data_IF_343971738498
#
_entry.id   IF_343971738498
#
_cell.length_a   1.000
_cell.length_b   1.000
_cell.length_c   1.000
_cell.angle_alpha   90.00
_cell.angle_beta   90.00
_cell.angle_gamma   90.00
#
_symmetry.space_group_name_H-M   'P 1'
#
loop_
_entity.id
_entity.type
_entity.pdbx_description
1 polymer ?
#
# COMPACT_ATOMS: atom_id res chain seq x y z
N UNK A 1 1.35 -6.51 -26.50
CA UNK A 1 2.29 -5.74 -24.59
C UNK A 1 3.03 -4.63 -25.33
N UNK A 2 4.03 -4.90 -26.37
CA UNK A 2 4.40 -3.44 -26.76
C UNK A 2 3.88 -2.08 -27.48
N UNK A 3 2.74 -2.48 -27.65
CA UNK A 3 2.19 -0.92 -28.07
C UNK A 3 1.82 -0.51 -26.71
N UNK A 4 1.24 -0.97 -25.38
CA UNK A 4 0.90 -0.08 -24.46
C UNK A 4 2.33 0.56 -23.68
N UNK A 5 3.36 0.09 -23.83
CA UNK A 5 4.59 0.65 -23.07
C UNK A 5 5.32 1.73 -24.13
N UNK A 6 4.91 1.69 -25.23
CA UNK A 6 5.48 3.42 -26.11
C UNK A 6 4.55 4.09 -25.86
N UNK A 7 3.33 4.07 -25.41
CA UNK A 7 1.87 5.13 -25.12
C UNK A 7 2.13 6.06 -23.99
N UNK A 8 3.23 4.99 -23.07
CA UNK A 8 3.41 6.06 -22.02
C UNK A 8 5.16 7.02 -22.12
N UNK A 9 5.94 6.79 -22.80
CA UNK A 9 6.73 7.03 -22.55
C UNK A 9 7.18 9.10 -22.50
N UNK A 10 7.62 9.25 -21.84
CA UNK A 10 8.16 10.62 -21.03
C UNK A 10 7.22 11.07 -20.04
N UNK A 11 5.68 9.96 -20.07
CA UNK A 11 4.95 10.90 -18.96
C UNK A 11 5.73 10.81 -17.50
N UNK A 12 5.28 11.47 -16.47
CA UNK A 12 5.81 11.65 -15.17
C UNK A 12 4.97 9.82 -14.67
N UNK A 13 4.87 9.38 -13.53
CA UNK A 13 4.73 8.65 -12.52
C UNK A 13 2.80 9.02 -12.21
N UNK A 14 2.99 10.20 -12.09
CA UNK A 14 1.51 10.75 -11.76
C UNK A 14 0.32 10.86 -13.07
N UNK A 15 0.99 10.78 -14.05
CA UNK A 15 0.46 11.42 -15.17
C UNK A 15 -0.09 9.95 -15.86
N UNK A 16 0.94 9.04 -15.32
CA UNK A 16 0.09 7.51 -16.20
C UNK A 16 -0.62 7.01 -14.78
N UNK A 17 -0.20 7.36 -13.93
CA UNK A 17 -1.59 6.76 -12.61
C UNK A 17 -3.09 7.29 -13.08
N UNK A 18 -3.07 8.71 -13.53
CA UNK A 18 -4.31 9.77 -13.51
C UNK A 18 -5.22 8.83 -14.85
N UNK A 19 -3.75 8.52 -16.00
CA UNK A 19 -4.43 8.05 -17.36
C UNK A 19 -5.05 7.13 -17.26
N UNK A 20 -4.78 5.90 -16.06
CA UNK A 20 -5.11 4.75 -15.66
C UNK A 20 -6.39 4.55 -15.08
N UNK A 21 -6.70 5.44 -14.48
CA UNK A 21 -8.15 6.02 -13.72
C UNK A 21 -8.94 6.45 -14.93
N UNK A 22 -8.68 7.52 -15.94
CA UNK A 22 -9.63 7.93 -16.85
C UNK A 22 -9.62 7.09 -18.03
N UNK A 23 -8.82 5.94 -18.75
CA UNK A 23 -9.25 5.52 -19.36
C UNK A 23 -10.15 3.71 -18.69
N UNK A 24 -9.69 3.39 -18.16
CA UNK A 24 -9.91 2.07 -17.68
C UNK A 24 -11.51 2.17 -16.98
N UNK A 25 -12.20 0.94 -17.41
CA UNK A 25 -13.33 1.25 -16.29
C UNK A 25 -13.29 0.63 -15.06
N UNK A 26 -14.03 0.94 -14.36
CA UNK A 26 -13.88 0.31 -12.94
C UNK A 26 -13.38 -1.14 -11.97
N UNK A 27 -13.65 -2.23 -12.70
CA UNK A 27 -13.21 -2.76 -12.34
C UNK A 27 -11.87 -3.32 -12.97
N UNK A 28 -11.56 -2.63 -13.96
CA UNK A 28 -10.26 -3.34 -13.90
C UNK A 28 -9.04 -1.87 -13.42
N UNK A 29 -9.65 -0.95 -13.24
CA UNK A 29 -8.85 -0.60 -11.94
C UNK A 29 -8.82 -1.09 -10.92
N UNK A 30 -9.93 -1.52 -10.50
CA UNK A 30 -9.65 -2.28 -9.25
C UNK A 30 -9.03 -3.66 -9.09
N UNK A 31 -8.91 -4.27 -10.59
CA UNK A 31 -7.81 -5.43 -10.75
C UNK A 31 -6.41 -4.46 -10.56
N UNK A 32 -6.35 -3.71 -11.56
CA UNK A 32 -4.83 -2.80 -11.59
C UNK A 32 -4.36 -2.51 -10.04
N UNK A 33 -5.31 -1.58 -8.91
CA UNK A 33 -4.77 -1.93 -7.39
C UNK A 33 -4.39 -2.64 -7.14
N UNK A 34 -4.94 -4.10 -6.98
CA UNK A 34 -4.86 -5.45 -6.36
C UNK A 34 -3.48 -5.60 -6.88
N UNK A 35 -3.32 -5.83 -8.08
CA UNK A 35 -1.92 -5.97 -8.58
C UNK A 35 -0.85 -5.21 -7.81
N UNK A 36 -0.96 -3.69 -8.24
CA UNK A 36 -0.45 -2.96 -7.81
C UNK A 36 0.56 -3.17 -6.07
N UNK A 37 -1.17 -3.57 -5.52
CA UNK A 37 -0.92 -3.73 -4.12
C UNK A 37 -0.02 -5.20 -3.82
N UNK A 38 -0.18 -5.94 -4.80
CA UNK A 38 0.17 -7.28 -4.44
C UNK A 38 1.86 -7.25 -4.38
N UNK A 39 2.59 -6.47 -5.54
CA UNK A 39 3.73 -6.81 -6.10
C UNK A 39 3.94 -5.54 -4.99
N UNK A 40 3.86 -4.47 -4.57
CA UNK A 40 4.30 -3.96 -3.27
C UNK A 40 4.26 -4.52 -1.64
N UNK A 41 3.29 -5.78 -1.96
CA UNK A 41 3.73 -6.56 -0.59
C UNK A 41 4.93 -7.17 -0.58
N UNK A 42 5.03 -8.26 -1.80
CA UNK A 42 5.82 -9.19 -2.33
C UNK A 42 7.27 -8.73 -2.42
N UNK A 43 7.48 -7.29 -2.45
CA UNK A 43 8.73 -6.41 -2.54
C UNK A 43 8.87 -6.12 -0.91
N UNK A 44 8.12 -5.79 -0.73
CA UNK A 44 8.39 -5.93 0.72
C UNK A 44 9.02 -6.85 1.94
N UNK A 45 7.80 -8.07 1.40
CA UNK A 45 8.15 -9.16 2.31
C UNK A 45 9.57 -9.38 1.96
N UNK A 46 10.15 -9.11 1.08
CA UNK A 46 11.48 -9.95 -0.24
C UNK A 46 12.30 -8.75 0.81
N UNK A 47 12.34 -7.45 1.01
CA UNK A 47 12.69 -6.76 1.62
C UNK A 47 13.43 -6.43 3.09
N UNK A 48 12.14 -6.68 3.47
CA UNK A 48 12.50 -6.74 4.69
C UNK A 48 12.17 -7.86 5.95
N UNK A 49 11.73 -9.11 5.42
CA UNK A 49 11.71 -10.10 5.94
C UNK A 49 12.68 -11.24 5.47
N UNK A 50 13.71 -10.55 3.87
CA UNK A 50 14.51 -11.92 3.44
C UNK A 50 13.50 -12.98 2.81
N UNK A 51 12.38 -12.92 2.48
CA UNK A 51 11.76 -13.67 1.83
C UNK A 51 12.28 -13.96 0.59
N UNK A 52 12.61 -15.28 -0.18
CA UNK A 52 13.39 -15.03 -1.60
C UNK A 52 11.66 -15.32 -2.26
N UNK A 53 11.14 -14.29 -3.32
CA UNK A 53 10.76 -14.63 -4.30
C UNK A 53 11.01 -15.67 -5.50
N UNK A 54 9.69 -16.48 -5.06
CA UNK A 54 10.24 -17.83 -6.37
C UNK A 54 9.22 -17.19 -7.76
N UNK A 55 10.11 -16.89 -8.49
CA UNK A 55 9.58 -15.63 -9.82
C UNK A 55 8.19 -16.82 -10.51
N UNK A 56 8.07 -18.21 -10.23
CA UNK A 56 7.36 -19.08 -10.86
C UNK A 56 5.89 -18.95 -9.58
N UNK A 57 6.22 -18.53 -8.28
CA UNK A 57 4.78 -18.15 -7.66
C UNK A 57 4.07 -16.93 -7.75
N UNK A 58 4.50 -16.01 -8.32
CA UNK A 58 4.30 -14.31 -8.69
C UNK A 58 3.16 -14.31 -9.70
N UNK A 59 3.20 -15.21 -10.70
CA UNK A 59 1.96 -15.32 -11.62
C UNK A 59 0.32 -15.77 -11.13
N UNK A 60 0.52 -16.85 -10.58
CA UNK A 60 -0.74 -17.26 -10.33
C UNK A 60 -1.02 -16.39 -9.09
N UNK A 61 -0.76 -15.61 -8.07
CA UNK A 61 -1.11 -15.52 -6.74
C UNK A 61 -2.26 -14.29 -7.09
N UNK A 62 -1.76 -13.17 -8.17
CA UNK A 62 -2.59 -12.19 -8.10
C UNK A 62 -4.30 -12.07 -8.64
N UNK A 63 -4.79 -13.29 -9.01
CA UNK A 63 -5.89 -13.89 -9.07
C UNK A 63 -6.48 -13.99 -7.90
N UNK A 64 -5.56 -15.03 -6.90
CA UNK A 64 -5.82 -15.26 -5.38
C UNK A 64 -6.45 -13.75 -4.77
N UNK A 65 -5.41 -13.05 -4.89
CA UNK A 65 -5.68 -12.00 -3.84
C UNK A 65 -6.96 -10.96 -4.20
N UNK A 66 -7.05 -10.88 -5.67
CA UNK A 66 -8.40 -10.05 -6.23
C UNK A 66 -9.21 -10.66 -5.61
N UNK A 67 -9.13 -12.15 -5.84
CA UNK A 67 -10.72 -13.23 -5.23
C UNK A 67 -10.81 -13.01 -3.70
N UNK A 68 -9.53 -12.78 -3.07
CA UNK A 68 -10.37 -12.41 -1.73
C UNK A 68 -10.46 -11.13 -0.84
N UNK A 69 -10.15 -10.19 -2.34
CA UNK A 69 -10.27 -8.66 -1.78
C UNK A 69 -11.72 -8.57 -2.31
N UNK A 70 -11.96 -9.18 -3.35
CA UNK A 70 -14.08 -9.10 -3.96
C UNK A 70 -14.60 -10.34 -2.96
N UNK A 71 -13.81 -11.02 -2.01
CA UNK A 71 -14.80 -11.95 -1.21
C UNK A 71 -14.70 -11.40 -0.21
N UNK A 72 -14.09 -10.18 0.52
CA UNK A 72 -13.77 -9.09 1.69
C UNK A 72 -15.23 -8.17 1.05
N UNK A 73 -15.02 -7.83 -0.03
CA UNK A 73 -16.58 -6.42 -0.43
C UNK A 73 -17.49 -7.39 -0.29
N UNK A 74 -17.68 -8.28 -0.53
CA UNK A 74 -19.17 -8.74 -0.58
C UNK A 74 -19.71 -9.67 0.83
N UNK A 75 -18.38 -9.37 1.72
CA UNK A 75 -18.68 -9.58 2.98
C UNK A 75 -19.10 -8.39 3.67
N UNK A 76 -18.60 -7.57 3.85
CA UNK A 76 -18.88 -5.92 4.08
C UNK A 76 -20.66 -5.68 3.93
N UNK A 77 -21.32 -6.28 3.01
CA UNK A 77 -22.84 -5.76 2.74
C UNK A 77 -23.57 -5.94 3.50
N UNK A 78 -22.71 -7.17 4.77
CA UNK A 78 -23.72 -8.08 5.92
C UNK A 78 -23.36 -7.38 7.42
N UNK A 79 -22.65 -6.91 7.50
CA UNK A 79 -22.14 -6.43 8.81
C UNK A 79 -22.01 -4.86 9.16
N UNK A 80 -23.06 -4.29 9.51
CA UNK A 80 -23.22 -3.26 10.42
C UNK A 80 -21.95 -3.70 11.34
N UNK A 81 -20.89 -3.26 11.23
CA UNK A 81 -20.44 -2.72 12.55
C UNK A 81 -20.26 -1.36 12.68
N UNK A 82 -20.53 -1.28 13.89
CA UNK A 82 -21.06 -0.67 14.61
C UNK A 82 -19.44 0.64 14.35
N UNK A 83 -19.60 1.23 13.15
CA UNK A 83 -18.50 2.13 12.39
C UNK A 83 -18.81 3.15 13.95
N UNK A 84 -17.49 2.79 14.84
CA UNK A 84 -16.70 3.98 15.21
C UNK A 84 -16.28 5.17 14.70
N UNK A 85 -16.88 6.10 14.93
CA UNK A 85 -17.04 7.28 13.59
C UNK A 85 -15.61 7.90 13.40
N UNK A 86 -14.37 7.08 14.32
CA UNK A 86 -13.11 7.28 14.16
C UNK A 86 -12.82 7.20 12.27
N UNK A 87 -13.24 7.36 11.59
CA UNK A 87 -12.76 7.69 10.38
C UNK A 87 -11.20 8.69 10.06
N UNK A 88 -10.34 8.48 9.54
CA UNK A 88 -9.17 9.12 9.84
C UNK A 88 -9.39 10.94 9.49
N UNK A 89 -9.21 11.32 10.61
CA UNK A 89 -9.29 12.75 9.94
C UNK A 89 -8.02 13.38 9.98
N UNK A 90 -8.32 14.59 8.59
CA UNK A 90 -7.11 15.49 8.85
C UNK A 90 -6.75 16.03 9.97
N UNK A 91 -5.09 16.34 10.25
CA UNK A 91 -4.88 16.88 11.44
C UNK A 91 -5.50 18.57 11.47
N UNK A 92 -5.45 19.15 13.02
CA UNK A 92 -5.83 20.60 12.77
C UNK A 92 -4.75 21.42 12.17
N UNK A 93 -4.26 22.48 11.80
CA UNK A 93 -3.18 23.67 11.37
C UNK A 93 -2.57 23.83 12.40
N UNK A 94 -1.37 23.62 12.18
CA UNK A 94 -0.32 23.83 13.46
C UNK A 94 -0.14 22.44 14.41
N UNK A 95 -1.42 21.38 13.89
CA UNK A 95 -0.78 19.82 14.74
C UNK A 95 0.17 18.98 14.05
N UNK A 96 1.03 18.38 14.50
CA UNK A 96 1.37 17.12 13.92
C UNK A 96 0.80 15.82 14.18
N UNK A 97 -0.29 15.17 13.09
CA UNK A 97 -0.16 14.16 13.78
C UNK A 97 0.85 12.61 13.08
N UNK A 98 1.36 12.09 14.30
CA UNK A 98 2.69 11.10 14.52
C UNK A 98 1.75 9.73 14.92
N UNK A 99 2.25 9.16 13.51
CA UNK A 99 2.16 7.93 13.02
C UNK A 99 3.02 6.61 13.44
N UNK A 100 2.97 5.95 14.28
CA UNK A 100 4.44 5.22 15.41
C UNK A 100 3.40 3.37 14.77
N UNK A 101 4.70 2.76 14.34
CA UNK A 101 4.50 1.31 14.32
C UNK A 101 5.69 1.03 14.92
N UNK A 102 5.18 -0.46 15.90
CA UNK A 102 5.99 -0.76 16.39
C UNK A 102 6.46 -2.73 15.95
N UNK A 103 7.58 -3.40 15.69
CA UNK A 103 8.02 -4.55 15.10
C UNK A 103 9.01 -5.83 15.62
N UNK A 104 8.47 -6.43 16.30
CA UNK A 104 9.33 -7.18 17.59
C UNK A 104 9.91 -8.50 16.37
N UNK A 105 11.04 -8.58 15.97
CA UNK A 105 12.18 -9.88 15.63
C UNK A 105 12.38 -11.03 16.14
N UNK A 106 12.50 -12.11 15.66
CA UNK A 106 12.79 -13.28 15.58
C UNK A 106 13.72 -13.57 16.94
N UNK A 107 14.31 -12.87 16.62
CA UNK A 107 16.07 -12.42 18.01
C UNK A 107 15.47 -11.61 19.21
N UNK A 108 14.19 -11.35 19.64
CA UNK A 108 13.66 -10.56 20.64
C UNK A 108 14.08 -9.08 20.02
N UNK A 109 14.36 -8.64 19.62
CA UNK A 109 15.04 -7.29 18.89
C UNK A 109 13.46 -6.48 18.76
N UNK A 110 13.47 -5.51 19.28
CA UNK A 110 12.22 -3.93 18.98
C UNK A 110 12.68 -3.20 18.30
N UNK A 111 11.90 -3.13 17.31
CA UNK A 111 11.88 -1.73 16.41
C UNK A 111 10.99 -0.51 16.85
N UNK A 112 10.79 0.45 16.49
CA UNK A 112 10.08 1.13 16.47
C UNK A 112 10.04 2.37 15.10
N UNK A 113 9.43 2.88 14.27
CA UNK A 113 8.99 3.63 13.53
C UNK A 113 7.80 4.33 13.76
N UNK A 114 8.43 5.97 13.73
CA UNK A 114 7.33 6.75 13.54
C UNK A 114 7.40 7.87 12.27
N UNK A 115 6.46 8.41 11.83
CA UNK A 115 6.25 9.29 10.62
C UNK A 115 5.39 10.32 11.18
N UNK A 116 5.87 11.46 11.26
CA UNK A 116 5.15 12.80 11.32
C UNK A 116 4.71 13.69 10.23
N UNK A 117 3.03 13.65 10.38
CA UNK A 117 2.56 14.29 8.84
C UNK A 117 1.68 15.52 9.55
N UNK A 118 1.55 17.02 8.75
CA UNK A 118 1.02 18.40 9.30
C UNK A 118 -0.55 17.77 8.30
N UNK A 119 -1.39 18.92 8.25
CA UNK A 119 -2.60 19.31 7.62
C UNK A 119 -2.67 18.43 6.07
N UNK A 120 -1.24 19.29 5.27
CA UNK A 120 -1.47 18.92 4.18
C UNK A 120 -0.92 17.87 3.84
N UNK A 121 -0.92 16.91 4.28
CA UNK A 121 0.08 15.77 3.96
C UNK A 121 0.92 15.43 3.83
N UNK A 122 1.54 16.89 4.40
CA UNK A 122 2.81 17.13 4.17
C UNK A 122 3.89 16.41 5.06
N UNK A 123 4.69 15.74 4.85
CA UNK A 123 5.80 14.55 5.50
C UNK A 123 6.99 15.68 6.08
N UNK A 124 6.64 15.51 7.55
CA UNK A 124 7.71 16.22 8.32
C UNK A 124 8.76 15.68 8.61
N UNK A 125 8.44 14.46 9.06
CA UNK A 125 10.32 13.18 9.47
C UNK A 125 9.74 12.25 9.61
N UNK A 126 10.57 10.87 9.45
CA UNK A 126 10.35 9.95 9.42
C UNK A 126 11.63 9.31 10.87
N UNK A 127 11.65 8.52 11.85
CA UNK A 127 12.23 8.18 12.68
C UNK A 127 12.22 6.76 12.71
N UNK A 128 13.68 6.19 12.85
CA UNK A 128 13.92 4.54 12.84
C UNK A 128 14.76 4.52 14.11
N UNK A 129 14.76 3.05 14.63
CA UNK A 129 15.86 2.89 15.06
C UNK A 129 17.43 3.08 14.61
N UNK A 130 18.13 3.88 15.53
CA UNK A 130 19.23 3.60 14.61
C UNK A 130 20.43 2.28 15.13
N UNK A 131 20.71 1.53 14.41
CA UNK A 131 21.19 0.10 14.51
C UNK A 131 22.62 0.63 15.52
N UNK A 132 23.06 0.48 16.80
CA UNK A 132 23.91 0.30 16.89
C UNK A 132 25.03 -1.21 16.71
N UNK A 133 25.92 -0.63 15.69
CA UNK A 133 26.77 -1.43 14.78
C UNK A 133 27.98 -1.76 16.04
#
# INVERSE_FOLDING_TARGET
MAACFERHQGKTCMEWVQQVFEDFEESMVEDWCSLLWYFWNERNAHYFNGVKLDEMEIVPRPDMVLQDYQQHQRRGEAVESESSTVAWQKPAAGVVKISTDAGVFPNGGVALGAVGREQEMKFIFAARPQDKR
#
